data_IF_728478121274
#
_entry.id   IF_728478121274
#
_cell.length_a   1.000
_cell.length_b   1.000
_cell.length_c   1.000
_cell.angle_alpha   90.00
_cell.angle_beta   90.00
_cell.angle_gamma   90.00
#
_symmetry.space_group_name_H-M   'P 1'
#
loop_
_entity.id
_entity.type
_entity.pdbx_description
1 polymer ?
#
# COMPACT_ATOMS: atom_id res chain seq x y z
N UNK A 1 -2.99 -12.03 -2.21
CA UNK A 1 -4.25 -11.84 -3.36
C UNK A 1 -3.88 -11.54 -4.98
N UNK A 2 -2.88 -10.88 -4.77
CA UNK A 2 -1.82 -10.62 -6.61
C UNK A 2 -0.80 -11.36 -7.18
N UNK A 3 -0.65 -12.85 -6.21
CA UNK A 3 0.19 -13.50 -6.30
C UNK A 3 1.07 -13.71 -7.98
N UNK A 4 -0.07 -14.00 -8.74
CA UNK A 4 0.15 -14.45 -10.23
C UNK A 4 0.12 -13.53 -10.84
N UNK A 5 -0.49 -12.40 -11.06
CA UNK A 5 -1.58 -11.16 -11.93
C UNK A 5 -1.23 -10.23 -12.11
N UNK A 6 0.32 -9.61 -11.51
CA UNK A 6 0.58 -8.49 -11.09
C UNK A 6 1.91 -8.71 -12.05
N UNK A 7 2.64 -7.59 -12.36
CA UNK A 7 3.72 -7.69 -13.28
C UNK A 7 4.71 -7.43 -11.88
N UNK A 8 6.01 -7.72 -11.90
CA UNK A 8 6.85 -7.66 -11.06
C UNK A 8 7.38 -6.54 -11.14
N UNK A 9 7.45 -5.12 -12.28
CA UNK A 9 7.48 -4.27 -11.85
C UNK A 9 6.30 -3.47 -11.09
N UNK A 10 5.30 -3.31 -11.19
CA UNK A 10 3.87 -3.16 -10.54
C UNK A 10 3.91 -3.50 -9.03
N UNK A 11 4.49 -5.27 -8.74
CA UNK A 11 4.90 -5.38 -7.33
C UNK A 11 6.04 -4.49 -6.49
N UNK A 12 6.92 -4.32 -7.16
CA UNK A 12 8.23 -3.35 -6.77
C UNK A 12 7.44 -1.54 -6.17
N UNK A 13 6.62 -1.82 -7.54
CA UNK A 13 6.00 -0.01 -7.26
C UNK A 13 5.20 -0.36 -5.96
N UNK A 14 4.15 -1.30 -5.91
CA UNK A 14 3.09 -1.41 -4.98
C UNK A 14 4.12 -1.63 -2.75
N UNK A 15 5.25 -2.40 -3.50
CA UNK A 15 5.66 -1.92 -2.05
C UNK A 15 6.92 -0.71 -1.29
N UNK A 16 7.10 -0.01 -2.82
CA UNK A 16 7.55 1.43 -2.36
C UNK A 16 6.77 2.14 -2.03
N UNK A 17 5.80 2.19 -2.55
CA UNK A 17 4.25 3.28 -1.83
C UNK A 17 3.95 2.64 -0.48
N UNK A 18 3.71 1.84 -0.39
CA UNK A 18 3.52 0.85 0.75
C UNK A 18 4.49 1.26 1.80
N UNK A 19 5.99 0.85 1.85
CA UNK A 19 6.81 0.98 2.47
C UNK A 19 6.61 3.16 2.82
N UNK A 20 6.82 3.43 1.93
CA UNK A 20 6.84 5.41 1.85
C UNK A 20 5.50 5.83 2.94
N UNK A 21 4.69 5.09 2.21
CA UNK A 21 3.08 5.75 3.40
C UNK A 21 3.23 5.55 4.64
N UNK A 22 3.27 4.07 4.95
CA UNK A 22 3.22 3.31 6.40
C UNK A 22 4.84 4.29 7.05
N UNK A 23 5.74 4.23 6.44
CA UNK A 23 6.76 5.01 7.42
C UNK A 23 6.32 6.31 7.53
N UNK A 24 6.44 6.64 6.22
CA UNK A 24 6.08 8.50 5.90
C UNK A 24 5.05 9.18 7.20
N UNK A 25 4.08 8.29 7.39
CA UNK A 25 3.20 8.66 7.96
C UNK A 25 3.41 8.54 9.74
N UNK A 26 3.98 7.16 10.08
CA UNK A 26 4.54 6.80 11.83
C UNK A 26 5.83 8.01 11.82
N UNK A 27 6.52 8.21 10.75
CA UNK A 27 7.58 9.09 11.74
C UNK A 27 6.97 10.97 11.36
N UNK A 28 5.81 11.36 11.25
CA UNK A 28 5.09 12.29 11.04
C UNK A 28 4.10 12.11 11.97
N UNK A 29 4.28 11.64 12.51
CA UNK A 29 3.22 10.94 14.04
C UNK A 29 3.64 11.36 15.37
N UNK A 30 3.31 12.18 16.50
CA UNK A 30 3.85 12.30 17.65
C UNK A 30 4.67 11.94 18.91
N UNK A 31 5.85 12.17 18.82
CA UNK A 31 6.99 10.99 19.43
C UNK A 31 6.62 10.73 20.86
N UNK A 32 5.45 11.58 21.17
CA UNK A 32 5.39 11.55 22.71
C UNK A 32 4.50 10.52 23.08
N UNK A 33 3.59 9.82 22.30
CA UNK A 33 2.79 8.56 22.22
C UNK A 33 3.22 7.32 21.67
N UNK A 34 3.82 6.36 21.58
CA UNK A 34 4.11 5.22 20.98
C UNK A 34 2.68 4.94 20.26
N UNK A 35 1.48 4.51 20.80
CA UNK A 35 0.08 4.08 20.71
C UNK A 35 0.17 4.71 19.24
N UNK A 36 -0.03 6.07 19.23
CA UNK A 36 -0.53 7.13 18.35
C UNK A 36 0.51 7.33 16.84
N UNK A 37 1.94 6.83 17.35
CA UNK A 37 2.88 6.40 16.14
C UNK A 37 2.09 5.03 15.19
N UNK A 38 1.97 3.95 16.13
CA UNK A 38 1.24 2.63 15.80
C UNK A 38 0.21 3.23 14.60
N UNK A 39 -0.88 3.89 15.13
CA UNK A 39 -2.52 4.19 14.42
C UNK A 39 -1.88 5.14 13.50
N UNK A 40 -0.80 5.85 12.92
CA UNK A 40 -0.49 6.39 12.02
C UNK A 40 0.11 5.83 11.32
N UNK A 41 1.14 4.77 11.10
CA UNK A 41 1.48 4.49 10.57
C UNK A 41 0.65 2.89 9.85
N UNK A 42 -0.46 2.54 10.96
CA UNK A 42 -1.77 2.14 10.35
C UNK A 42 -2.46 2.27 9.62
N UNK A 43 -2.78 3.68 9.46
CA UNK A 43 -3.69 4.95 8.56
C UNK A 43 -2.89 4.71 6.84
N UNK A 44 -1.74 5.03 7.29
CA UNK A 44 -0.61 4.93 5.95
C UNK A 44 -0.32 3.79 5.82
N UNK A 45 -0.62 2.63 5.75
CA UNK A 45 -0.61 0.79 5.60
C UNK A 45 -2.44 1.11 5.03
N UNK A 46 -3.28 1.45 5.18
CA UNK A 46 -4.49 1.60 4.82
C UNK A 46 -4.66 2.41 3.27
N UNK A 47 -4.06 3.48 3.36
CA UNK A 47 -4.10 4.33 2.51
C UNK A 47 -2.92 3.90 1.38
N UNK A 48 -2.64 3.65 1.78
CA UNK A 48 -1.37 2.67 0.43
C UNK A 48 -2.17 1.46 -0.29
N UNK A 49 -2.78 0.42 0.96
CA UNK A 49 -3.08 -0.62 0.31
C UNK A 49 -4.93 0.27 -0.62
N UNK A 50 -5.13 0.71 -0.34
CA UNK A 50 -6.60 1.46 -1.11
C UNK A 50 -5.59 2.09 -2.75
N UNK A 51 -5.11 2.89 -2.71
CA UNK A 51 -4.42 3.64 -3.62
C UNK A 51 -3.30 2.94 -4.67
N UNK A 52 -2.92 1.50 -4.02
CA UNK A 52 -2.30 0.45 -4.51
C UNK A 52 -3.62 -0.59 -5.24
N UNK A 53 -4.78 -0.63 -4.53
CA UNK A 53 -5.90 -1.17 -5.16
C UNK A 53 -6.19 -0.47 -6.71
N UNK A 54 -6.31 1.09 -7.00
CA UNK A 54 -6.13 1.65 -7.39
C UNK A 54 -5.60 1.54 -8.67
N UNK A 55 -4.37 1.31 -8.84
CA UNK A 55 -2.83 1.80 -9.66
C UNK A 55 -2.82 0.33 -10.01
N UNK A 56 -2.88 -0.60 -9.21
CA UNK A 56 -2.18 -2.02 -9.65
C UNK A 56 -4.02 -2.84 -9.83
N UNK A 57 -4.33 -2.54 -11.49
CA UNK A 57 -5.35 -3.09 -11.86
C UNK A 57 -4.91 -4.85 -12.00
N UNK A 58 -5.60 -5.72 -11.79
CA UNK A 58 -5.39 -7.33 -12.30
C UNK A 58 -5.63 -7.01 -13.93
N UNK A 59 -4.73 -7.70 -14.44
CA UNK A 59 -4.14 -8.30 -15.99
C UNK A 59 -5.12 -9.14 -16.32
N UNK A 60 -6.54 -9.29 -15.40
CA UNK A 60 -7.56 -10.32 -16.35
C UNK A 60 -8.56 -9.50 -17.22
N UNK A 61 -8.23 -9.35 -18.60
CA UNK A 61 -9.71 -8.85 -19.48
C UNK A 61 -10.14 -9.92 -18.86
N UNK A 62 -11.40 -9.90 -18.88
CA UNK A 62 -12.53 -11.04 -19.10
C UNK A 62 -12.74 -10.63 -19.90
N UNK A 63 -12.37 -11.77 -20.61
CA UNK A 63 -12.94 -11.99 -22.03
C UNK A 63 -14.41 -12.94 -22.01
N UNK A 64 -15.19 -11.84 -21.96
CA UNK A 64 -16.76 -12.49 -21.62
C UNK A 64 -16.86 -13.44 -23.00
N UNK A 65 -16.89 -14.93 -22.72
CA UNK A 65 -17.16 -15.98 -23.62
C UNK A 65 -18.72 -16.27 -24.18
#
# INVERSE_FOLDING_TARGET
>A
MWNDIVSIIDLSKTICISLCSTLGLFFLAPKNNTTMQLFFGLIGAVIAVIINSIIVKPKRKVEEE
#
